data_IF_017712789301
#
_entry.id   IF_017712789301
#
_cell.length_a   1.000
_cell.length_b   1.000
_cell.length_c   1.000
_cell.angle_alpha   90.00
_cell.angle_beta   90.00
_cell.angle_gamma   90.00
#
_symmetry.space_group_name_H-M   'P 1'
#
loop_
_entity.id
_entity.type
_entity.pdbx_description
1 polymer ?
#
# COMPACT_ATOMS: atom_id res chain seq x y z
N UNK A 1 -15.37 3.79 1.20
CA UNK A 1 -14.30 3.43 1.08
C UNK A 1 -13.89 3.00 0.15
N UNK A 2 -12.87 3.10 -0.59
CA UNK A 2 -12.53 2.94 -1.99
C UNK A 2 -11.22 1.84 -2.20
N UNK A 3 -11.53 0.88 -3.18
CA UNK A 3 -10.20 -0.36 -3.52
C UNK A 3 -10.21 0.05 -4.90
N UNK A 4 -8.80 0.16 -5.28
CA UNK A 4 -8.78 0.03 -6.93
C UNK A 4 -7.54 -0.61 -7.10
N UNK A 5 -7.35 -1.64 -8.07
CA UNK A 5 -6.06 -2.80 -8.33
C UNK A 5 -6.14 -2.97 -9.80
N UNK A 6 -4.93 -3.68 -9.80
CA UNK A 6 -4.82 -4.29 -11.04
C UNK A 6 -4.72 -5.36 -10.79
N UNK A 7 -4.55 -5.90 -10.05
CA UNK A 7 -4.59 -7.51 -9.84
C UNK A 7 -6.13 -7.81 -9.38
N UNK A 8 -7.46 -7.90 -10.26
CA UNK A 8 -8.71 -8.20 -9.58
C UNK A 8 -8.78 -9.26 -8.87
N UNK A 9 -8.41 -10.15 -8.82
CA UNK A 9 -8.44 -11.60 -7.75
C UNK A 9 -8.96 -11.19 -6.53
N UNK A 10 -8.10 -9.91 -5.50
CA UNK A 10 -7.85 -8.84 -4.53
C UNK A 10 -9.56 -8.59 -4.39
N UNK A 11 -10.02 -8.25 -5.41
CA UNK A 11 -11.16 -7.52 -4.99
C UNK A 11 -12.34 -8.80 -4.88
N UNK A 12 -12.71 -9.64 -5.91
CA UNK A 12 -13.41 -11.13 -5.48
C UNK A 12 -13.02 -11.97 -4.90
N UNK A 13 -11.96 -12.16 -4.05
CA UNK A 13 -11.00 -12.99 -3.13
C UNK A 13 -10.90 -12.62 -1.39
N UNK A 14 -10.47 -11.67 -1.74
CA UNK A 14 -9.86 -11.40 -0.16
C UNK A 14 -10.64 -9.99 0.00
N UNK A 15 -11.39 -8.79 -0.69
CA UNK A 15 -12.26 -7.91 -0.08
C UNK A 15 -13.55 -8.34 -0.26
N UNK A 16 -14.32 -8.43 1.24
CA UNK A 16 -16.08 -8.94 1.38
C UNK A 16 -16.68 -8.03 0.48
N UNK A 17 -17.54 -8.91 0.09
CA UNK A 17 -18.47 -8.34 -0.83
C UNK A 17 -19.25 -7.31 0.01
N UNK A 18 -19.17 -5.88 -0.16
CA UNK A 18 -20.01 -5.14 0.74
C UNK A 18 -20.59 -4.14 -0.60
N UNK A 19 -21.56 -3.38 -0.49
CA UNK A 19 -22.16 -2.10 -1.32
C UNK A 19 -21.54 -0.95 -1.26
N UNK A 20 -20.80 -0.41 0.27
CA UNK A 20 -19.94 0.56 0.85
C UNK A 20 -18.84 0.79 0.44
N UNK A 21 -18.36 -0.33 -0.40
CA UNK A 21 -16.85 -0.01 -1.02
C UNK A 21 -16.81 0.32 -2.55
N UNK A 22 -16.39 1.16 -2.77
CA UNK A 22 -16.73 1.39 -4.06
C UNK A 22 -14.84 0.54 -4.83
N UNK A 23 -15.13 -0.50 -5.77
CA UNK A 23 -14.05 -1.38 -6.69
C UNK A 23 -14.15 -1.21 -7.70
N UNK A 24 -13.07 -0.80 -8.34
CA UNK A 24 -12.47 -0.72 -9.80
C UNK A 24 -11.49 -1.28 -9.73
N UNK A 25 -11.02 -1.91 -10.83
CA UNK A 25 -10.43 -2.78 -11.59
C UNK A 25 -9.74 -2.46 -12.90
N UNK A 26 -8.19 -2.06 -13.29
CA UNK A 26 -7.59 -1.69 -14.52
C UNK A 26 -6.41 -2.00 -14.26
N UNK A 27 -5.53 -1.97 -15.25
CA UNK A 27 -3.94 -1.96 -15.57
C UNK A 27 -3.57 -0.68 -15.02
N UNK A 28 -2.53 -1.05 -14.47
CA UNK A 28 -1.85 0.62 -13.56
C UNK A 28 -2.03 2.05 -14.09
N UNK A 29 -1.57 2.05 -15.59
CA UNK A 29 -1.50 3.14 -15.99
C UNK A 29 -2.98 3.79 -16.76
N UNK A 30 -4.39 2.79 -16.61
CA UNK A 30 -5.52 3.40 -16.51
C UNK A 30 -6.14 3.29 -15.16
N UNK A 31 -5.57 2.68 -14.28
CA UNK A 31 -6.04 2.71 -12.65
C UNK A 31 -5.14 3.93 -12.09
N UNK A 32 -4.64 4.36 -11.99
CA UNK A 32 -3.80 5.47 -11.67
C UNK A 32 -4.74 7.31 -12.04
N UNK A 33 -4.48 7.40 -13.26
CA UNK A 33 -5.81 8.16 -13.37
C UNK A 33 -6.97 8.35 -13.07
N UNK A 34 -7.46 7.28 -12.53
CA UNK A 34 -8.58 6.82 -12.52
C UNK A 34 -9.09 6.71 -10.56
N UNK A 35 -7.62 6.56 -10.40
CA UNK A 35 -7.64 7.03 -8.39
C UNK A 35 -7.82 8.36 -8.21
N UNK A 36 -6.82 8.99 -9.06
CA UNK A 36 -6.98 10.64 -8.90
C UNK A 36 -8.01 11.31 -9.16
N UNK A 37 -8.87 10.89 -9.91
CA UNK A 37 -10.43 11.01 -10.28
C UNK A 37 -11.07 10.67 -9.30
N UNK A 38 -10.89 10.00 -8.67
CA UNK A 38 -11.89 9.25 -7.59
C UNK A 38 -11.21 10.27 -6.28
N UNK A 39 -10.20 10.68 -6.06
CA UNK A 39 -9.79 11.55 -4.82
C UNK A 39 -10.62 12.70 -4.96
N UNK A 40 -10.19 13.37 -6.11
CA UNK A 40 -10.85 14.98 -6.61
C UNK A 40 -12.18 14.79 -6.52
N UNK A 41 -13.15 13.90 -6.61
CA UNK A 41 -14.71 13.71 -6.85
C UNK A 41 -14.99 13.51 -5.62
N UNK A 42 -14.13 12.51 -4.79
CA UNK A 42 -14.86 12.04 -3.49
C UNK A 42 -14.14 12.38 -2.24
N UNK A 43 -14.15 13.71 -2.09
CA UNK A 43 -13.16 14.54 -0.98
C UNK A 43 -13.60 13.78 0.81
N UNK A 44 -14.78 13.30 1.07
CA UNK A 44 -14.97 12.42 2.05
C UNK A 44 -14.96 11.10 2.34
N UNK A 45 -13.70 10.11 1.29
CA UNK A 45 -13.32 8.86 1.54
C UNK A 45 -12.09 9.28 2.55
N UNK A 46 -12.56 7.81 3.64
CA UNK A 46 -11.83 7.60 5.05
C UNK A 46 -10.58 6.81 4.60
N UNK A 47 -11.00 5.72 3.80
CA UNK A 47 -10.09 4.96 3.40
C UNK A 47 -10.15 4.73 2.02
N UNK A 48 -8.65 4.37 1.44
CA UNK A 48 -8.61 4.24 -0.30
C UNK A 48 -7.49 3.37 -0.33
N UNK A 49 -7.79 2.29 -0.65
CA UNK A 49 -6.89 0.73 -1.15
C UNK A 49 -6.37 1.14 -2.29
N UNK A 50 -4.99 0.58 -2.42
CA UNK A 50 -4.32 1.17 -3.96
C UNK A 50 -3.49 -0.60 -4.12
N UNK A 51 -3.70 -1.33 -5.45
CA UNK A 51 -2.66 -1.80 -5.60
C UNK A 51 -2.21 -1.95 -7.67
N UNK A 52 -0.52 -1.76 -7.40
CA UNK A 52 -0.34 -1.69 -8.71
C UNK A 52 0.36 -2.94 -8.96
N UNK A 53 0.42 -3.49 -10.13
CA UNK A 53 1.09 -4.55 -10.65
C UNK A 53 2.65 -4.48 -11.67
N UNK A 54 2.92 -3.83 -12.21
CA UNK A 54 3.88 -3.61 -13.32
C UNK A 54 4.98 -4.01 -12.80
N UNK A 55 5.56 -3.92 -11.81
CA UNK A 55 6.56 -4.20 -10.83
C UNK A 55 6.76 -5.72 -10.53
N UNK A 56 5.82 -6.82 -10.22
CA UNK A 56 6.23 -7.79 -10.38
C UNK A 56 6.14 -8.60 -11.62
N UNK A 57 4.80 -8.23 -12.75
CA UNK A 57 4.53 -8.82 -13.96
C UNK A 57 6.28 -8.13 -14.53
N UNK A 58 7.10 -7.40 -14.15
CA UNK A 58 8.31 -6.73 -14.70
C UNK A 58 9.44 -7.92 -14.59
N UNK A 59 9.54 -8.07 -12.64
CA UNK A 59 9.93 -9.44 -12.26
C UNK A 59 9.75 -10.76 -13.22
N UNK A 60 8.30 -11.00 -13.15
CA UNK A 60 8.27 -12.67 -14.11
C UNK A 60 9.13 -12.53 -15.14
N UNK A 61 8.60 -11.66 -16.33
CA UNK A 61 9.39 -10.79 -17.54
C UNK A 61 10.58 -10.89 -17.63
N UNK A 62 11.35 -10.07 -17.32
CA UNK A 62 12.40 -9.86 -17.27
C UNK A 62 13.40 -10.26 -16.11
N UNK A 63 13.12 -10.82 -14.81
CA UNK A 63 13.39 -11.18 -13.58
C UNK A 63 14.04 -10.20 -12.82
N UNK A 64 13.62 -10.55 -11.75
CA UNK A 64 13.77 -9.68 -10.37
C UNK A 64 15.41 -8.77 -11.01
N UNK A 65 15.54 -7.74 -10.82
CA UNK A 65 16.61 -6.99 -10.56
C UNK A 65 17.36 -6.45 -11.52
N UNK A 66 16.56 -7.27 -12.79
CA UNK A 66 16.82 -6.49 -14.10
C UNK A 66 16.67 -4.87 -14.63
N UNK A 67 17.27 -4.73 -15.08
CA UNK A 67 17.09 -3.28 -16.03
C UNK A 67 15.66 -2.87 -16.22
N UNK A 68 14.58 -3.63 -17.00
CA UNK A 68 13.65 -3.69 -16.96
C UNK A 68 12.62 -3.69 -16.35
N UNK A 69 13.00 -4.41 -14.52
CA UNK A 69 12.40 -4.48 -13.28
C UNK A 69 12.70 -2.94 -12.59
N UNK A 70 13.82 -2.65 -12.78
CA UNK A 70 14.45 -1.10 -12.01
C UNK A 70 13.72 -0.01 -12.94
N UNK A 71 13.32 -0.16 -14.64
CA UNK A 71 12.23 0.98 -15.07
C UNK A 71 11.07 0.46 -14.60
N UNK A 72 10.35 -0.42 -13.99
CA UNK A 72 9.23 -0.59 -13.55
C UNK A 72 9.01 -0.17 -12.26
N UNK A 73 9.91 -0.13 -11.56
CA UNK A 73 10.18 0.37 -10.45
C UNK A 73 9.99 2.09 -10.35
N UNK A 74 10.87 2.51 -11.10
CA UNK A 74 10.67 3.79 -11.73
C UNK A 74 9.23 4.57 -12.11
N UNK A 75 9.03 3.34 -12.44
CA UNK A 75 7.02 4.13 -13.21
C UNK A 75 6.28 3.87 -12.35
N UNK A 76 6.06 2.96 -11.42
CA UNK A 76 5.74 2.85 -10.05
C UNK A 76 6.08 4.24 -9.22
N UNK A 77 7.16 4.66 -9.07
CA UNK A 77 7.63 6.08 -8.21
C UNK A 77 6.81 6.91 -8.79
N UNK A 78 6.62 7.17 -10.00
CA UNK A 78 5.96 8.15 -10.79
C UNK A 78 4.75 8.20 -10.46
N UNK A 79 3.64 7.23 -10.42
CA UNK A 79 2.43 6.43 -10.37
C UNK A 79 1.95 6.98 -9.11
N UNK A 80 3.26 7.00 -8.16
CA UNK A 80 2.75 7.19 -6.36
C UNK A 80 2.87 8.56 -6.35
N UNK A 81 3.49 9.27 -6.92
CA UNK A 81 3.76 10.79 -7.33
C UNK A 81 2.24 11.34 -7.91
N UNK A 82 1.73 10.44 -8.94
CA UNK A 82 0.71 11.26 -9.35
C UNK A 82 -0.54 11.55 -8.80
N UNK A 83 -1.08 9.86 -7.85
CA UNK A 83 -1.65 10.00 -6.75
C UNK A 83 -1.08 10.90 -5.19
N UNK A 84 -0.29 10.83 -5.28
CA UNK A 84 0.24 11.95 -3.91
C UNK A 84 -0.19 13.10 -3.91
N UNK A 85 0.20 13.57 -5.40
CA UNK A 85 -0.17 14.75 -5.97
C UNK A 85 -1.98 14.82 -5.83
N UNK A 86 -2.63 14.20 -6.53
CA UNK A 86 -3.95 13.89 -6.27
C UNK A 86 -5.02 14.47 -4.64
N UNK A 87 -4.23 13.75 -3.80
CA UNK A 87 -4.00 13.82 -2.21
C UNK A 87 -4.10 15.41 -1.90
N UNK A 88 -2.75 15.77 -2.28
CA UNK A 88 -2.39 17.33 -2.12
C UNK A 88 -3.39 18.27 -2.38
N UNK A 89 -3.24 18.24 -4.10
CA UNK A 89 -4.73 19.18 -4.81
C UNK A 89 -5.50 19.08 -4.05
N UNK A 90 -6.65 17.69 -3.57
CA UNK A 90 -7.60 17.82 -2.94
C UNK A 90 -7.70 18.37 -1.47
N UNK A 91 -6.13 18.97 -0.93
CA UNK A 91 -6.17 19.62 0.53
C UNK A 91 -5.98 18.35 1.87
N UNK A 92 -6.33 17.50 1.32
CA UNK A 92 -6.00 15.99 2.53
C UNK A 92 -5.05 15.64 3.05
N UNK A 93 -3.47 16.04 2.29
CA UNK A 93 -2.50 15.63 2.43
C UNK A 93 -2.06 15.81 3.56
N UNK A 94 -2.42 16.56 4.52
CA UNK A 94 -1.77 17.45 5.97
C UNK A 94 -2.84 16.18 6.79
N UNK A 95 -4.06 15.83 6.39
CA UNK A 95 -4.69 14.75 7.41
C UNK A 95 -4.58 13.39 6.89
N UNK A 96 -4.12 13.25 6.13
CA UNK A 96 -3.53 11.67 5.57
C UNK A 96 -2.43 10.79 6.05
N UNK A 97 -2.80 9.78 6.67
CA UNK A 97 -1.70 8.77 6.36
C UNK A 97 -1.50 7.79 5.23
N UNK A 98 -0.43 8.11 4.45
CA UNK A 98 0.12 7.41 3.66
C UNK A 98 1.11 5.99 3.84
N UNK A 99 0.64 4.99 3.41
CA UNK A 99 1.32 3.68 3.62
C UNK A 99 1.54 3.07 2.33
N UNK A 100 2.86 3.17 2.08
CA UNK A 100 3.40 2.16 0.77
C UNK A 100 4.14 1.15 0.98
N UNK A 101 3.26 0.05 0.80
CA UNK A 101 4.41 -1.38 0.74
C UNK A 101 4.34 -2.09 -0.48
N UNK A 102 5.38 -3.45 0.21
CA UNK A 102 4.92 -4.61 -0.81
C UNK A 102 4.33 -5.61 -0.31
N UNK A 103 3.76 -6.50 -1.07
CA UNK A 103 2.97 -8.17 0.10
C UNK A 103 4.42 -8.79 -0.47
N UNK A 104 5.31 -9.28 -1.30
CA UNK A 104 6.55 -9.99 -1.57
C UNK A 104 7.45 -9.14 -1.85
N UNK A 105 8.82 -9.93 -2.08
CA UNK A 105 10.26 -9.49 -3.08
C UNK A 105 10.30 -10.55 -4.14
N UNK A 106 11.14 -10.79 -4.53
CA UNK A 106 11.41 -12.05 -5.43
C UNK A 106 12.87 -12.11 -5.99
N UNK A 107 12.97 -13.16 -7.18
CA UNK A 107 14.53 -13.40 -7.34
C UNK A 107 15.60 -14.51 -6.82
N UNK A 108 14.72 -15.14 -5.02
CA UNK A 108 15.35 -15.69 -4.62
C UNK A 108 15.73 -17.41 -5.12
N UNK A 109 15.01 -18.35 -4.98
CA UNK A 109 15.53 -19.65 -5.61
C UNK A 109 15.56 -19.46 -7.04
N UNK A 110 14.54 -19.12 -7.25
CA UNK A 110 14.35 -18.54 -9.43
C UNK A 110 14.78 -17.01 -9.58
N UNK A 111 15.26 -16.83 -10.11
CA UNK A 111 15.42 -14.85 -10.65
C UNK A 111 14.10 -14.68 -11.57
N UNK A 112 13.03 -15.16 -11.54
CA UNK A 112 12.16 -14.79 -12.32
C UNK A 112 11.03 -15.18 -11.67
N UNK A 113 11.20 -15.75 -10.29
CA UNK A 113 9.46 -16.18 -9.57
C UNK A 113 9.96 -15.46 -8.35
N UNK A 114 9.01 -15.85 -7.17
CA UNK A 114 9.09 -15.91 -6.17
C UNK A 114 7.62 -16.53 -5.28
N UNK A 115 7.87 -16.64 -3.94
CA UNK A 115 7.14 -17.32 -3.05
C UNK A 115 7.82 -18.83 -2.24
N UNK A 116 9.32 -18.64 -2.32
CA UNK A 116 9.99 -19.00 -1.52
C UNK A 116 10.31 -18.60 -0.20
N UNK A 117 11.42 -19.32 0.73
CA UNK A 117 10.94 -18.95 1.97
C UNK A 117 12.60 -18.19 1.86
N UNK A 118 13.46 -18.04 0.91
CA UNK A 118 14.24 -16.81 0.18
C UNK A 118 14.26 -15.65 0.82
N UNK A 119 15.67 -14.85 1.58
CA UNK A 119 14.99 -13.36 2.05
C UNK A 119 15.08 -12.53 0.89
N UNK A 120 15.56 -12.54 -0.34
CA UNK A 120 14.92 -12.06 -1.25
C UNK A 120 13.22 -11.80 -1.86
N UNK A 121 12.90 -13.34 -1.67
CA UNK A 121 11.13 -13.29 -1.72
C UNK A 121 10.65 -12.78 -0.69
N UNK A 122 11.30 -13.07 0.63
CA UNK A 122 10.10 -12.75 1.86
C UNK A 122 10.23 -11.12 2.42
N UNK A 123 11.84 -10.32 2.22
CA UNK A 123 11.95 -9.37 2.11
C UNK A 123 11.04 -8.01 1.57
N UNK A 124 10.63 -7.47 2.51
CA UNK A 124 9.07 -6.05 1.65
C UNK A 124 9.44 -5.20 1.95
N UNK A 125 9.27 -4.16 0.94
CA UNK A 125 9.21 -2.72 1.21
C UNK A 125 8.04 -2.35 2.40
N UNK A 126 8.65 -1.75 3.11
CA UNK A 126 7.58 -0.59 4.11
C UNK A 126 7.47 0.64 4.54
N UNK A 127 7.17 1.52 4.16
CA UNK A 127 6.97 2.85 5.03
C UNK A 127 5.56 3.61 4.70
N UNK A 128 5.54 4.78 5.68
CA UNK A 128 4.89 5.82 5.36
C UNK A 128 4.74 7.17 6.05
N UNK A 129 3.73 7.83 5.81
CA UNK A 129 3.78 9.40 6.10
C UNK A 129 2.57 9.68 6.40
N UNK A 130 2.43 10.80 7.30
CA UNK A 130 1.02 11.18 8.01
C UNK A 130 1.49 12.19 9.23
N UNK A 131 0.57 12.63 9.88
CA UNK A 131 -0.13 13.10 11.38
C UNK A 131 0.65 12.11 12.03
N UNK A 132 1.43 12.29 13.11
CA UNK A 132 1.96 11.81 14.29
C UNK A 132 2.76 10.73 13.83
N UNK A 133 3.37 10.67 12.76
CA UNK A 133 4.07 9.67 12.44
C UNK A 133 5.54 9.67 13.13
N UNK A 134 6.53 9.12 14.01
CA UNK A 134 7.61 9.55 14.25
C UNK A 134 8.63 9.27 13.14
N UNK A 135 9.46 10.11 12.83
CA UNK A 135 10.74 9.28 11.73
C UNK A 135 11.72 8.49 12.13
N UNK A 136 11.96 8.42 13.53
CA UNK A 136 12.47 7.28 14.24
C UNK A 136 11.89 6.01 14.91
N UNK A 137 10.80 5.90 14.64
CA UNK A 137 10.03 4.51 14.84
C UNK A 137 10.79 3.77 14.67
N UNK A 138 11.36 2.78 15.69
CA UNK A 138 11.94 1.32 15.36
C UNK A 138 10.62 0.48 14.71
N UNK A 139 11.08 0.49 13.22
CA UNK A 139 10.41 -0.64 12.45
C UNK A 139 11.03 -2.52 12.64
N UNK A 140 11.88 -2.54 13.60
CA UNK A 140 12.56 -3.64 13.42
C UNK A 140 11.49 -4.77 13.85
N UNK A 141 11.22 -5.95 13.22
CA UNK A 141 10.20 -7.19 13.53
C UNK A 141 8.59 -6.24 12.84
N UNK A 142 8.43 -5.85 12.41
CA UNK A 142 7.61 -5.49 11.20
C UNK A 142 7.08 -6.02 10.48
N UNK A 143 5.62 -6.62 10.53
CA UNK A 143 5.50 -7.50 9.47
C UNK A 143 4.57 -6.77 8.44
N UNK A 144 3.61 -7.76 6.94
CA UNK A 144 2.83 -6.97 6.23
C UNK A 144 1.74 -7.08 7.04
N UNK A 145 1.48 -8.05 8.15
CA UNK A 145 0.42 -8.05 8.72
C UNK A 145 -0.42 -6.51 9.62
N UNK A 146 0.90 -6.09 10.40
CA UNK A 146 1.07 -5.01 11.22
C UNK A 146 0.75 -3.72 10.25
N UNK A 147 0.68 -3.95 9.38
CA UNK A 147 -0.27 -2.79 8.64
C UNK A 147 -1.36 -2.15 8.74
N UNK A 148 -2.94 -3.54 9.16
CA UNK A 148 -3.82 -3.27 9.09
C UNK A 148 -4.22 -2.67 10.80
N UNK A 149 -3.14 -3.15 12.07
CA UNK A 149 -3.05 -2.12 13.31
C UNK A 149 -2.25 -0.93 13.34
N UNK A 150 -1.83 -0.02 12.08
CA UNK A 150 -1.57 1.34 11.90
C UNK A 150 -2.64 1.77 10.92
N UNK A 151 -3.22 1.28 10.25
CA UNK A 151 -4.63 1.86 9.19
C UNK A 151 -5.73 2.19 10.62
N UNK A 152 -6.06 1.25 11.20
CA UNK A 152 -6.79 0.90 12.31
C UNK A 152 -6.74 2.09 13.47
N UNK A 153 -5.41 2.34 13.77
CA UNK A 153 -4.98 3.18 14.32
C UNK A 153 -5.41 4.45 14.14
N UNK A 154 -4.61 4.82 12.63
CA UNK A 154 -5.23 5.89 12.20
C UNK A 154 -6.75 6.62 11.74
N UNK A 155 -7.45 5.62 11.70
CA UNK A 155 -8.89 5.77 12.13
C UNK A 155 -9.34 5.92 13.16
N UNK A 156 -8.30 5.59 13.83
CA UNK A 156 -9.30 5.71 15.37
C UNK A 156 -10.28 4.78 15.72
N UNK A 157 -9.97 3.70 14.96
CA UNK A 157 -10.90 2.20 15.30
C UNK A 157 -9.92 1.31 16.69
N UNK A 158 -10.77 0.67 17.06
CA UNK A 158 -10.19 -0.50 18.08
C UNK A 158 -9.59 -1.19 16.99
N UNK A 159 -8.49 -1.93 17.46
CA UNK A 159 -7.69 -3.22 17.31
C UNK A 159 -8.82 -4.29 17.51
N UNK A 160 -8.59 -5.20 16.85
CA UNK A 160 -9.55 -6.82 17.13
C UNK A 160 -8.29 -7.33 18.07
N UNK A 161 -8.89 -7.99 18.96
CA UNK A 161 -8.29 -8.50 19.98
C UNK A 161 -7.97 -9.81 19.54
N UNK A 162 -8.15 -10.61 18.27
CA UNK A 162 -7.91 -11.77 17.84
C UNK A 162 -7.11 -11.46 16.56
N UNK A 163 -6.11 -10.39 16.61
CA UNK A 163 -5.29 -10.22 15.43
C UNK A 163 -4.07 -10.52 15.67
N UNK A 164 -3.48 -11.28 14.74
CA UNK A 164 -1.57 -11.30 15.13
C UNK A 164 -1.13 -9.99 14.97
N UNK A 165 -1.72 -8.70 14.40
CA UNK A 165 -1.06 -7.76 13.60
C UNK A 165 -0.87 -7.35 15.34
N UNK A 166 -0.20 -6.35 14.99
CA UNK A 166 0.71 -5.00 16.08
C UNK A 166 0.64 -3.71 15.70
N UNK A 167 0.52 -3.29 16.59
CA UNK A 167 0.94 -1.61 16.44
C UNK A 167 2.22 -1.23 16.79
N UNK A 168 3.24 -1.11 15.69
CA UNK A 168 4.77 -0.47 15.91
C UNK A 168 4.69 0.12 17.05
N UNK A 169 5.43 0.07 18.28
CA UNK A 169 6.14 1.05 19.26
C UNK A 169 6.37 1.97 18.57
N UNK A 170 6.08 3.34 19.09
CA UNK A 170 6.52 4.89 18.95
C UNK A 170 6.18 4.89 17.83
N UNK A 171 5.67 4.07 16.81
CA UNK A 171 4.75 4.94 14.99
C UNK A 171 4.42 5.56 15.21
N UNK A 172 2.97 5.67 16.11
CA UNK A 172 2.35 7.14 15.92
C UNK A 172 2.36 7.45 17.45
N UNK A 173 1.56 8.63 17.23
CA UNK A 173 1.83 9.51 18.74
C UNK A 173 0.31 9.12 19.38
N UNK A 174 0.08 8.95 20.80
CA UNK A 174 -1.34 8.26 20.93
C UNK A 174 -1.86 9.49 20.79
N UNK A 175 -3.15 9.15 20.44
CA UNK A 175 -4.54 10.31 20.72
C UNK A 175 -4.55 10.54 22.03
N UNK A 176 -4.48 11.88 22.23
CA UNK A 176 -4.11 12.72 23.90
C UNK A 176 -3.17 13.67 23.91
N UNK A 177 -2.00 13.49 23.21
CA UNK A 177 -0.91 14.50 23.20
C UNK A 177 -0.76 15.67 22.60
N UNK A 178 -2.22 15.93 21.63
CA UNK A 178 -2.01 16.88 20.85
C UNK A 178 -2.60 18.16 21.35
#
# INVERSE_FOLDING_TARGET
>A
MASFVSWKPIQTGIIEENDAVYKYAAPDDELVPAIAAYIRNNPDFELLFVQLDDVDAAGHRHGYGSEEYLKAIIHADNQIGEISKAILDAGMLENSLIIVTTDHGGGGLDAFNHGSDHPKDMTIFWGCRGPGVHSEADLAGLTIMDTAAVALSALGLPLPGNWDAKLPSGLLVKSGQR
#
